data_IF_809190553642
#
_entry.id   IF_809190553642
#
_cell.length_a   1.000
_cell.length_b   1.000
_cell.length_c   1.000
_cell.angle_alpha   90.00
_cell.angle_beta   90.00
_cell.angle_gamma   90.00
#
_symmetry.space_group_name_H-M   'P 1'
#
loop_
_entity.id
_entity.type
_entity.pdbx_description
1 polymer ?
#
# COMPACT_ATOMS: atom_id res chain seq x y z
N UNK A 1 20.63 -6.94 -10.21
CA UNK A 1 19.32 -6.65 -9.67
C UNK A 1 18.57 -6.27 -11.08
N UNK A 2 17.43 -6.89 -11.60
CA UNK A 2 17.01 -6.00 -12.68
C UNK A 2 15.67 -5.43 -12.64
N UNK A 3 15.65 -3.82 -13.61
CA UNK A 3 14.61 -2.99 -13.20
C UNK A 3 13.55 -3.75 -13.85
N UNK A 4 12.08 -3.21 -13.54
CA UNK A 4 11.13 -3.21 -14.23
C UNK A 4 9.69 -2.86 -14.52
N UNK A 5 9.16 -2.25 -14.76
CA UNK A 5 8.00 -1.14 -14.76
C UNK A 5 6.79 -2.37 -14.90
N UNK A 6 5.74 -1.55 -13.85
CA UNK A 6 5.02 -1.77 -13.43
C UNK A 6 3.70 -0.87 -13.50
N UNK A 7 2.34 -1.05 -14.60
CA UNK A 7 1.76 -0.63 -14.49
C UNK A 7 0.28 -0.48 -13.09
N UNK A 8 0.88 0.21 -12.32
CA UNK A 8 0.45 0.00 -10.87
C UNK A 8 -1.47 -0.18 -11.16
N UNK A 9 -2.06 0.89 -12.13
CA UNK A 9 -3.41 1.05 -12.82
C UNK A 9 -4.04 0.10 -12.62
N UNK A 10 -3.52 -1.36 -12.79
CA UNK A 10 -3.81 -2.79 -12.92
C UNK A 10 -3.73 -3.59 -11.44
N UNK A 11 -3.16 -3.05 -10.35
CA UNK A 11 -3.25 -3.56 -9.14
C UNK A 11 -4.36 -2.66 -8.09
N UNK A 12 -4.43 -3.91 -6.92
CA UNK A 12 -4.84 -2.98 -5.81
C UNK A 12 -3.55 -2.89 -4.92
N UNK A 13 -3.12 -1.24 -4.63
CA UNK A 13 -1.79 -1.05 -3.89
C UNK A 13 -2.39 -0.97 -2.23
N UNK A 14 -1.79 -1.52 -1.88
CA UNK A 14 -1.91 -1.29 -0.17
C UNK A 14 -0.27 -0.65 0.19
N UNK A 15 -0.54 0.53 0.85
CA UNK A 15 0.25 1.05 1.60
C UNK A 15 -0.28 1.55 3.07
N UNK A 16 0.92 0.84 3.71
CA UNK A 16 1.02 1.03 5.00
C UNK A 16 1.63 2.07 5.96
N UNK A 17 1.22 2.70 6.99
CA UNK A 17 1.84 4.07 7.29
C UNK A 17 0.36 5.26 7.20
N UNK A 18 0.75 6.36 8.23
CA UNK A 18 0.13 7.81 7.90
C UNK A 18 0.88 8.83 7.69
N UNK A 19 2.54 8.81 8.00
CA UNK A 19 3.11 10.18 8.07
C UNK A 19 3.62 10.38 6.69
N UNK A 20 4.73 11.22 6.80
CA UNK A 20 5.17 11.67 5.61
C UNK A 20 5.75 10.39 4.49
N UNK A 21 5.99 9.56 4.97
CA UNK A 21 6.49 8.35 4.04
C UNK A 21 5.48 7.69 3.07
N UNK A 22 4.08 7.66 4.02
CA UNK A 22 3.02 7.31 3.33
C UNK A 22 2.50 8.43 2.29
N UNK A 23 2.94 9.86 2.62
CA UNK A 23 2.17 10.85 1.79
C UNK A 23 3.46 10.49 0.22
N UNK A 24 4.32 10.49 0.49
CA UNK A 24 5.41 10.41 -0.25
C UNK A 24 5.14 9.34 -1.37
N UNK A 25 4.80 8.11 -0.83
CA UNK A 25 4.66 7.12 -1.68
C UNK A 25 3.47 7.02 -2.35
N UNK A 26 2.38 7.97 -1.68
CA UNK A 26 1.00 8.02 -2.21
C UNK A 26 0.88 8.89 -3.53
N UNK A 27 1.94 9.99 -3.37
CA UNK A 27 2.05 11.03 -4.18
C UNK A 27 3.25 10.19 -5.50
N UNK A 28 4.19 9.20 -4.97
CA UNK A 28 4.43 9.12 -6.25
C UNK A 28 3.63 8.23 -7.16
N UNK A 29 3.21 7.38 -6.60
CA UNK A 29 1.90 6.26 -6.97
C UNK A 29 0.72 7.19 -7.91
N UNK A 30 0.22 8.04 -7.72
CA UNK A 30 -0.74 9.24 -8.39
C UNK A 30 -0.26 9.79 -9.20
N UNK A 31 1.06 10.33 -9.33
CA UNK A 31 1.79 11.19 -10.24
C UNK A 31 2.36 10.25 -11.36
N UNK A 32 2.89 8.95 -11.18
CA UNK A 32 2.99 8.13 -12.70
C UNK A 32 1.82 7.49 -12.45
N UNK A 33 1.03 6.79 -11.97
CA UNK A 33 -0.68 6.55 -12.70
C UNK A 33 -1.45 6.94 -11.68
N UNK A 34 -2.09 8.11 -12.11
CA UNK A 34 -3.63 8.94 -11.18
C UNK A 34 -4.45 8.23 -10.83
N UNK A 35 -4.99 6.70 -11.84
CA UNK A 35 -5.78 6.26 -11.85
C UNK A 35 -6.16 4.69 -10.77
N UNK A 36 -4.54 4.82 -10.04
CA UNK A 36 -4.46 3.01 -9.29
C UNK A 36 -5.23 3.33 -8.05
N UNK A 37 -5.86 2.40 -8.07
CA UNK A 37 -6.86 1.84 -6.59
C UNK A 37 -5.48 1.56 -5.50
N UNK A 38 -5.50 3.04 -4.34
CA UNK A 38 -4.77 3.00 -3.58
C UNK A 38 -5.86 2.71 -1.88
N UNK A 39 -5.20 1.44 -0.95
CA UNK A 39 -5.85 2.33 -0.16
C UNK A 39 -4.69 2.04 1.04
N UNK A 40 -4.76 3.03 1.92
CA UNK A 40 -3.90 3.56 2.59
C UNK A 40 -3.89 3.48 3.86
N UNK A 41 -3.74 2.78 4.91
CA UNK A 41 -3.54 2.17 6.19
C UNK A 41 -3.17 2.44 7.78
N UNK A 42 -3.39 3.27 8.53
CA UNK A 42 -2.49 3.93 9.29
C UNK A 42 -3.46 3.77 10.94
N UNK A 43 -2.38 3.65 11.97
CA UNK A 43 -3.40 4.01 13.38
C UNK A 43 -3.53 5.47 13.45
N UNK A 44 -2.93 6.27 12.65
CA UNK A 44 -2.75 7.89 12.38
C UNK A 44 -3.19 8.46 11.43
N UNK A 45 -3.60 9.10 10.69
CA UNK A 45 -3.62 9.96 9.25
C UNK A 45 -3.02 11.37 9.37
N UNK A 46 -2.02 11.70 8.42
CA UNK A 46 -1.80 13.03 8.52
C UNK A 46 -3.17 13.70 7.51
N UNK A 47 -3.21 15.35 7.73
CA UNK A 47 -4.29 16.07 7.06
C UNK A 47 -3.53 15.86 5.85
N UNK A 48 -2.01 15.93 5.60
CA UNK A 48 -1.43 16.02 4.20
C UNK A 48 -1.65 14.84 3.33
N UNK A 49 -1.82 13.68 3.80
CA UNK A 49 -2.25 12.60 3.69
C UNK A 49 -3.91 12.50 2.59
N UNK A 50 -4.75 13.44 3.78
CA UNK A 50 -6.07 13.87 3.39
C UNK A 50 -6.26 14.59 2.61
N UNK A 51 -5.53 15.51 1.78
CA UNK A 51 -5.42 16.87 1.20
C UNK A 51 -4.47 16.14 -0.18
N UNK A 52 -3.93 14.78 0.27
CA UNK A 52 -3.50 14.72 -1.09
C UNK A 52 -4.22 13.28 -1.75
N UNK A 53 -5.46 12.86 -1.19
CA UNK A 53 -6.06 11.72 -1.40
C UNK A 53 -7.57 12.16 -2.07
N UNK A 54 -7.79 13.67 -1.24
CA UNK A 54 -9.39 13.92 -1.36
C UNK A 54 -9.76 14.20 -2.90
N UNK A 55 -8.94 14.27 -4.14
CA UNK A 55 -9.18 15.11 -5.36
C UNK A 55 -9.90 13.12 -6.10
N UNK A 56 -8.70 12.05 -5.76
CA UNK A 56 -9.02 10.74 -5.66
C UNK A 56 -9.99 9.84 -5.63
N UNK A 57 -11.32 9.67 -5.83
CA UNK A 57 -12.10 8.77 -5.27
C UNK A 57 -12.12 7.38 -4.90
N UNK A 58 -10.65 6.57 -5.66
CA UNK A 58 -9.96 5.57 -5.74
C UNK A 58 -9.61 5.30 -4.52
N UNK A 59 -8.89 6.55 -3.76
CA UNK A 59 -8.13 6.04 -2.84
C UNK A 59 -8.91 5.96 -1.64
N UNK A 60 -8.51 5.41 -0.91
CA UNK A 60 -9.00 4.98 0.46
C UNK A 60 -8.27 4.81 1.43
N UNK A 61 -8.90 6.12 2.51
CA UNK A 61 -7.81 5.98 3.61
C UNK A 61 -8.56 5.10 4.79
N UNK A 62 -7.95 4.47 5.65
CA UNK A 62 -8.39 3.96 6.85
C UNK A 62 -7.11 3.92 7.90
N UNK A 63 -8.27 4.77 8.99
CA UNK A 63 -7.18 5.01 9.96
C UNK A 63 -7.44 4.10 11.38
N UNK A 64 -7.23 3.06 11.36
CA UNK A 64 -6.79 2.09 12.05
C UNK A 64 -5.36 1.34 11.59
N UNK A 65 -5.18 0.44 12.70
CA UNK A 65 -4.20 -0.55 12.73
C UNK A 65 -4.57 -1.38 11.68
N UNK A 66 -3.40 -2.23 10.88
CA UNK A 66 -3.83 -3.10 9.83
C UNK A 66 -3.67 -4.26 9.98
N UNK A 67 -4.68 -5.32 9.69
CA UNK A 67 -4.39 -6.57 10.12
C UNK A 67 -3.77 -7.59 8.54
N UNK A 68 -4.37 -8.89 8.85
CA UNK A 68 -3.82 -9.75 8.40
C UNK A 68 -4.17 -10.23 6.75
N UNK A 69 -5.52 -9.85 6.58
CA UNK A 69 -6.85 -9.76 6.20
C UNK A 69 -6.34 -8.79 5.05
N UNK A 70 -6.07 -7.36 5.18
CA UNK A 70 -5.60 -6.49 4.37
C UNK A 70 -4.47 -6.61 3.35
N UNK A 71 -4.06 -7.79 3.80
CA UNK A 71 -3.09 -8.34 2.41
C UNK A 71 -3.64 -8.98 1.37
N UNK A 72 -4.80 -9.93 1.92
CA UNK A 72 -5.30 -10.93 0.91
C UNK A 72 -5.77 -10.16 -0.32
N UNK A 73 -6.23 -8.71 0.08
CA UNK A 73 -7.26 -8.03 -0.96
C UNK A 73 -6.12 -7.38 -1.64
N UNK A 74 -5.12 -6.96 -1.58
CA UNK A 74 -3.92 -6.17 -2.39
C UNK A 74 -2.83 -6.89 -2.87
N UNK A 75 -2.41 -7.24 -4.10
CA UNK A 75 -1.21 -7.24 -5.10
C UNK A 75 0.02 -6.69 -4.97
N UNK A 76 -0.23 -5.76 -4.50
CA UNK A 76 1.39 -4.45 -4.28
C UNK A 76 1.37 -4.13 -3.21
N UNK A 77 2.09 -4.23 -2.21
CA UNK A 77 2.22 -3.56 -0.42
C UNK A 77 3.08 -2.71 -0.65
N UNK A 78 3.19 -1.25 -0.37
CA UNK A 78 4.51 -0.71 0.17
C UNK A 78 4.12 -0.26 2.15
N UNK A 79 5.23 -0.52 2.60
CA UNK A 79 5.22 -0.24 4.02
C UNK A 79 6.34 0.93 3.91
N UNK A 80 5.49 2.02 4.36
CA UNK A 80 6.25 3.59 4.52
C UNK A 80 5.64 4.14 6.08
N UNK A 81 6.75 2.86 6.79
CA UNK A 81 6.25 3.07 8.22
C UNK A 81 7.69 3.43 8.80
N UNK A 82 8.34 4.56 9.66
CA UNK A 82 9.81 4.33 9.96
C UNK A 82 10.38 3.51 11.28
N UNK A 83 9.06 2.76 12.00
CA UNK A 83 9.09 1.65 12.77
C UNK A 83 9.47 0.32 12.10
N UNK A 84 10.39 -0.64 12.30
CA UNK A 84 10.26 -2.03 11.75
C UNK A 84 8.79 -2.60 12.13
N UNK A 85 7.72 -2.95 11.12
CA UNK A 85 6.25 -3.60 11.70
C UNK A 85 6.88 -5.00 12.01
N UNK A 86 6.45 -5.20 13.07
CA UNK A 86 6.72 -7.33 12.73
C UNK A 86 6.04 -7.67 11.98
N UNK A 87 6.04 -7.32 10.53
CA UNK A 87 5.73 -8.23 9.16
C UNK A 87 6.84 -9.07 8.97
N UNK A 88 7.74 -8.97 9.25
CA UNK A 88 9.04 -10.01 9.62
C UNK A 88 8.32 -11.18 9.62
N UNK A 89 7.34 -11.56 10.66
CA UNK A 89 6.58 -13.02 10.93
C UNK A 89 5.65 -13.39 10.01
N UNK A 90 5.17 -12.17 9.16
CA UNK A 90 4.37 -12.15 7.90
C UNK A 90 5.29 -13.01 6.43
N UNK A 91 6.10 -12.40 6.04
CA UNK A 91 6.95 -12.95 4.89
C UNK A 91 7.10 -14.42 5.16
N UNK A 92 6.99 -15.54 5.92
CA UNK A 92 6.79 -16.92 6.08
C UNK A 92 5.48 -17.20 5.04
N UNK A 93 4.33 -16.59 4.86
CA UNK A 93 3.28 -16.91 4.86
C UNK A 93 2.64 -16.97 3.12
N UNK A 94 3.79 -15.42 2.79
CA UNK A 94 3.32 -14.93 1.34
C UNK A 94 3.81 -15.68 0.73
N UNK A 95 5.15 -16.52 0.61
CA UNK A 95 5.89 -17.40 0.09
C UNK A 95 5.39 -18.68 -0.02
N UNK A 96 4.48 -18.98 0.51
CA UNK A 96 3.43 -20.53 0.59
C UNK A 96 2.61 -20.55 -0.67
N UNK A 97 2.37 -19.71 -0.96
CA UNK A 97 1.31 -19.72 -2.24
C UNK A 97 1.82 -19.47 -3.90
N UNK A 98 3.48 -20.12 -3.73
CA UNK A 98 3.63 -20.33 -5.02
C UNK A 98 2.74 -21.42 -5.88
N UNK A 99 2.47 -21.05 -7.02
CA UNK A 99 1.77 -22.33 -8.44
C UNK A 99 0.47 -22.73 -7.69
N UNK A 100 -0.52 -22.57 -8.05
CA UNK A 100 -2.18 -23.76 -8.07
C UNK A 100 -1.83 -24.40 -9.65
N UNK A 101 -1.05 -25.58 -9.32
CA UNK A 101 -0.99 -26.38 -10.99
C UNK A 101 -2.17 -26.32 -11.20
N UNK A 102 -2.59 -26.41 -12.71
CA UNK A 102 -3.79 -26.11 -13.14
C UNK A 102 -4.74 -26.77 -13.02
#
# INVERSE_FOLDING_TARGET
MFPVFLQLAQFRVLVIGGGRLATERLNAILRNSPATCVTVIGPVLTPALHELAGPYPQVQLCERPWDATDFAQHEVLFIATDEIPSISKYRLNLLGSGCLPT
#
